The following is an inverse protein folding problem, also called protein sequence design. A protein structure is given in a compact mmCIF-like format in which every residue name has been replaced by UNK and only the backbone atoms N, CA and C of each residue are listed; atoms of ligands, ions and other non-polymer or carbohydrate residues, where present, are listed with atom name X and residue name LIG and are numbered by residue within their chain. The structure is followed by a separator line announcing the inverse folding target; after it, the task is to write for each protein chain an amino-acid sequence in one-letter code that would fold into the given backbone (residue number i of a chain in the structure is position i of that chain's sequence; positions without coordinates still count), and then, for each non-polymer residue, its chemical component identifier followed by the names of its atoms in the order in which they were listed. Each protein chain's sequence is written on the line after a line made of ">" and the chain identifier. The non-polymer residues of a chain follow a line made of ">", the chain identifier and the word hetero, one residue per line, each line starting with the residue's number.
data_IF_758846601280
#
_entry.id   IF_758846601280
#
_cell.length_a   1.000
_cell.length_b   1.000
_cell.length_c   1.000
_cell.angle_alpha   90.00
_cell.angle_beta   90.00
_cell.angle_gamma   90.00
#
_symmetry.space_group_name_H-M   'P 1'
#
loop_
_entity.id
_entity.type
_entity.pdbx_description
1 polymer ?
#
# COMPACT_ATOMS: atom_id res chain seq x y z
N UNK A 1 14.19 3.61 -17.23
CA UNK A 1 13.26 4.61 -16.93
C UNK A 1 12.42 4.83 -18.63
N UNK A 2 12.89 4.80 -19.73
CA UNK A 2 11.77 4.99 -20.86
C UNK A 2 10.89 3.79 -21.18
N UNK A 3 11.39 2.66 -21.07
CA UNK A 3 10.63 1.38 -21.21
C UNK A 3 9.40 1.38 -19.95
N UNK A 4 9.58 1.83 -18.89
CA UNK A 4 8.43 1.51 -18.03
C UNK A 4 7.65 3.10 -18.43
N UNK A 5 8.21 3.86 -19.13
CA UNK A 5 6.90 5.13 -19.49
C UNK A 5 6.44 4.41 -20.55
N UNK A 6 6.76 4.22 -21.80
CA UNK A 6 6.26 4.13 -22.64
C UNK A 6 5.17 2.57 -22.47
N UNK A 7 5.88 1.57 -22.07
CA UNK A 7 5.00 0.28 -22.04
C UNK A 7 4.00 0.70 -20.60
N UNK A 8 4.44 1.68 -19.42
CA UNK A 8 2.99 2.21 -18.44
C UNK A 8 1.84 3.30 -18.97
N UNK A 9 2.44 3.87 -19.95
CA UNK A 9 1.78 5.63 -20.31
C UNK A 9 1.20 5.27 -21.97
N UNK A 10 1.91 5.15 -22.53
CA UNK A 10 1.67 5.08 -23.76
C UNK A 10 0.91 4.01 -24.76
N UNK A 11 1.71 2.85 -24.56
CA UNK A 11 1.19 1.45 -25.14
C UNK A 11 0.19 0.66 -24.35
N UNK A 12 0.28 0.61 -22.64
CA UNK A 12 -0.97 0.10 -22.16
C UNK A 12 0.22 -1.24 -21.62
N UNK A 13 1.05 -1.92 -22.25
CA UNK A 13 1.94 -2.61 -22.19
C UNK A 13 2.33 -3.35 -21.21
N UNK A 14 2.51 -4.56 -20.52
CA UNK A 14 2.74 -5.11 -19.27
C UNK A 14 4.30 -5.73 -19.43
N UNK A 15 5.23 -4.61 -19.03
CA UNK A 15 6.57 -4.83 -19.59
C UNK A 15 7.87 -5.48 -17.98
N UNK A 16 8.43 -5.97 -17.63
CA UNK A 16 9.07 -6.68 -16.64
C UNK A 16 10.59 -6.43 -17.39
N UNK A 17 11.36 -5.45 -16.42
CA UNK A 17 13.35 -5.41 -16.51
C UNK A 17 13.57 -6.39 -15.99
N UNK A 18 14.86 -6.68 -16.44
CA UNK A 18 15.89 -7.67 -15.20
C UNK A 18 17.30 -7.19 -16.02
N UNK A 19 17.90 -6.92 -14.38
CA UNK A 19 19.59 -6.84 -14.97
C UNK A 19 19.93 -7.34 -15.56
N UNK A 20 21.19 -7.15 -16.64
CA UNK A 20 21.63 -8.11 -17.57
C UNK A 20 22.66 -8.86 -16.64
N UNK A 21 23.41 -8.74 -15.05
CA UNK A 21 23.99 -9.81 -14.51
C UNK A 21 22.65 -10.69 -13.64
N UNK A 22 21.73 -10.62 -13.63
CA UNK A 22 20.81 -11.25 -13.35
C UNK A 22 20.31 -12.11 -14.09
N UNK A 23 20.87 -12.10 -15.30
CA UNK A 23 20.61 -12.99 -16.29
C UNK A 23 21.41 -14.02 -16.82
N UNK A 24 22.38 -13.47 -16.95
CA UNK A 24 24.34 -13.98 -17.03
C UNK A 24 24.31 -14.79 -15.79
N UNK A 25 23.99 -14.60 -14.61
CA UNK A 25 24.48 -15.65 -13.47
C UNK A 25 22.77 -15.78 -12.73
N UNK A 26 21.69 -16.44 -13.21
CA UNK A 26 20.70 -16.81 -12.83
C UNK A 26 20.43 -17.22 -11.70
N UNK A 27 19.52 -17.80 -10.32
CA UNK A 27 19.12 -18.46 -9.62
C UNK A 27 18.01 -18.53 -9.34
N UNK A 28 17.61 -19.87 -9.27
CA UNK A 28 16.06 -20.38 -8.66
C UNK A 28 15.18 -19.20 -8.00
N UNK A 29 15.96 -19.05 -6.61
CA UNK A 29 15.31 -17.89 -5.98
C UNK A 29 14.71 -16.40 -6.93
N UNK A 30 16.05 -16.31 -7.91
CA UNK A 30 15.70 -14.95 -8.32
C UNK A 30 14.56 -15.44 -9.37
N UNK A 31 14.67 -16.54 -10.38
CA UNK A 31 13.74 -16.47 -10.87
C UNK A 31 12.29 -16.43 -10.61
N UNK A 32 12.01 -17.25 -9.32
CA UNK A 32 10.97 -17.68 -8.89
C UNK A 32 9.97 -16.13 -8.43
N UNK A 33 11.23 -15.35 -7.74
CA UNK A 33 10.39 -13.87 -7.39
C UNK A 33 10.66 -13.36 -8.55
N UNK A 34 11.06 -13.43 -9.98
CA UNK A 34 10.81 -12.82 -11.08
C UNK A 34 9.11 -13.52 -11.59
N UNK A 35 9.18 -14.65 -11.58
CA UNK A 35 7.34 -15.16 -11.87
C UNK A 35 6.66 -14.36 -10.98
N UNK A 36 6.93 -14.34 -9.70
CA UNK A 36 5.86 -13.27 -8.63
C UNK A 36 5.51 -12.04 -9.61
N UNK A 37 6.25 -11.52 -9.99
CA UNK A 37 6.26 -10.59 -10.17
C UNK A 37 5.84 -10.09 -11.93
N UNK A 38 5.67 -11.22 -12.66
CA UNK A 38 4.93 -11.35 -13.83
C UNK A 38 3.49 -12.22 -13.85
N UNK A 39 3.34 -12.92 -12.62
CA UNK A 39 2.08 -13.16 -12.56
C UNK A 39 0.91 -12.52 -12.34
N UNK A 40 1.42 -11.68 -11.30
CA UNK A 40 0.69 -10.74 -10.65
C UNK A 40 0.20 -9.39 -11.69
N UNK A 41 1.27 -9.43 -12.94
CA UNK A 41 0.74 -8.11 -13.92
C UNK A 41 0.30 -8.99 -15.23
N UNK A 42 0.25 -10.07 -15.29
CA UNK A 42 -1.05 -10.89 -16.26
C UNK A 42 -2.13 -11.04 -15.06
N UNK A 43 -2.20 -10.10 -14.31
CA UNK A 43 -3.42 -10.67 -13.45
C UNK A 43 -3.66 -11.84 -12.49
N UNK A 44 -2.74 -12.76 -12.43
CA UNK A 44 -2.48 -13.98 -11.75
C UNK A 44 -2.47 -13.47 -10.26
N UNK A 45 -3.24 -14.33 -9.59
CA UNK A 45 -2.88 -14.31 -8.13
C UNK A 45 -1.84 -15.13 -7.54
N UNK A 46 -1.20 -14.95 -7.10
CA UNK A 46 0.41 -15.98 -6.72
C UNK A 46 -0.40 -16.85 -4.96
N UNK A 47 -0.51 -15.97 -4.20
CA UNK A 47 -1.38 -16.82 -2.66
C UNK A 47 -2.38 -16.08 -2.46
N UNK A 48 -3.53 -16.72 -1.59
CA UNK A 48 -4.34 -16.57 -1.06
C UNK A 48 -4.00 -16.50 0.63
N UNK A 49 -4.90 -15.65 1.31
CA UNK A 49 -5.15 -16.36 2.92
C UNK A 49 -5.82 -17.52 2.81
N UNK A 50 -5.73 -18.40 4.04
CA UNK A 50 -6.56 -19.46 4.59
C UNK A 50 -8.42 -18.53 5.16
N UNK A 51 -9.47 -19.56 4.43
CA UNK A 51 -10.58 -18.33 4.26
C UNK A 51 -10.56 -18.31 5.76
N UNK A 52 -10.65 -19.03 7.04
CA UNK A 52 -10.74 -19.49 8.17
C UNK A 52 -11.13 -18.42 8.92
N UNK A 53 -10.82 -16.55 8.81
CA UNK A 53 -10.55 -15.43 9.62
C UNK A 53 -11.41 -14.30 8.86
N UNK A 54 -11.14 -14.25 7.50
CA UNK A 54 -11.39 -13.59 6.27
C UNK A 54 -12.17 -13.85 5.02
N UNK A 55 -13.32 -13.63 5.13
CA UNK A 55 -14.87 -13.98 3.80
C UNK A 55 -14.15 -13.54 2.71
N UNK A 56 -12.81 -12.57 2.91
CA UNK A 56 -12.35 -12.19 1.03
C UNK A 56 -10.66 -12.41 1.05
N UNK A 57 -10.07 -12.58 0.13
CA UNK A 57 -8.61 -12.84 -0.15
C UNK A 57 -8.10 -11.15 -0.18
N UNK A 58 -6.99 -10.43 -0.02
CA UNK A 58 -6.84 -8.96 -0.59
C UNK A 58 -5.79 -8.99 -1.78
N UNK A 59 -5.56 -9.56 -2.68
CA UNK A 59 -4.56 -10.26 -3.54
C UNK A 59 -4.73 -9.65 -4.61
N UNK A 60 -5.58 -8.50 -5.36
CA UNK A 60 -5.57 -7.43 -6.46
C UNK A 60 -6.01 -6.19 -6.20
N UNK A 61 -4.61 -4.99 -6.44
CA UNK A 61 -4.85 -3.39 -5.60
C UNK A 61 -4.62 -3.06 -7.01
N UNK A 62 -5.75 -2.34 -7.32
CA UNK A 62 -5.65 -0.67 -8.46
C UNK A 62 -4.89 0.45 -7.81
N UNK A 63 -4.87 1.11 -8.35
CA UNK A 63 -4.20 2.29 -7.87
C UNK A 63 -4.68 3.64 -8.84
N UNK A 64 -4.54 4.78 -8.15
CA UNK A 64 -4.49 6.44 -8.68
C UNK A 64 -3.52 7.19 -8.03
N UNK A 65 -2.87 8.15 -8.83
CA UNK A 65 -1.44 8.47 -8.14
C UNK A 65 -2.30 10.00 -8.56
N UNK A 66 -1.67 10.90 -7.88
CA UNK A 66 -1.86 12.72 -8.19
C UNK A 66 -0.48 13.14 -7.78
N UNK A 67 0.23 14.81 -8.57
CA UNK A 67 1.09 15.09 -8.15
C UNK A 67 0.86 16.57 -7.45
N UNK A 68 1.23 16.44 -6.26
CA UNK A 68 0.74 18.04 -5.20
C UNK A 68 2.52 18.77 -5.14
N UNK A 69 1.87 19.81 -4.91
CA UNK A 69 3.27 21.12 -3.96
C UNK A 69 4.33 20.42 -3.15
N UNK A 70 5.48 21.08 -2.98
CA UNK A 70 6.04 19.91 -2.21
C UNK A 70 6.26 20.17 -0.84
N UNK A 71 6.49 19.14 -0.30
CA UNK A 71 6.22 19.06 1.51
C UNK A 71 5.06 19.02 1.89
N UNK A 72 3.88 19.14 1.41
CA UNK A 72 2.54 19.13 1.84
C UNK A 72 2.18 17.61 2.20
N UNK A 73 2.06 17.54 3.21
CA UNK A 73 1.41 16.30 4.12
C UNK A 73 -0.25 15.37 3.17
N UNK A 74 -0.69 16.43 3.56
CA UNK A 74 -2.43 16.30 3.28
C UNK A 74 -2.46 16.14 1.73
N UNK A 75 -3.18 15.07 1.37
CA UNK A 75 -3.92 14.89 -0.16
C UNK A 75 -4.83 15.38 -0.17
N UNK A 76 -4.65 16.70 -1.37
CA UNK A 76 -5.60 17.56 -1.68
C UNK A 76 -6.43 17.09 -2.55
N UNK A 77 -6.45 16.15 -3.70
CA UNK A 77 -7.37 15.36 -4.69
C UNK A 77 -8.10 14.08 -3.96
N UNK A 78 -8.04 13.92 -2.62
CA UNK A 78 -8.46 12.46 -1.88
C UNK A 78 -9.74 12.17 -2.53
N UNK A 79 -10.64 12.94 -2.31
CA UNK A 79 -12.03 12.81 -2.64
C UNK A 79 -12.14 11.94 -3.95
N UNK A 80 -11.34 12.71 -4.96
CA UNK A 80 -11.53 12.53 -6.43
C UNK A 80 -10.67 11.20 -6.40
N UNK A 81 -9.57 11.01 -5.87
CA UNK A 81 -9.34 9.52 -5.64
C UNK A 81 -9.59 8.41 -5.51
N UNK A 82 -10.22 8.53 -4.01
CA UNK A 82 -11.61 7.74 -3.58
C UNK A 82 -12.26 7.35 -4.33
N UNK A 83 -13.34 8.46 -4.77
CA UNK A 83 -14.70 8.29 -6.10
C UNK A 83 -13.91 7.08 -7.29
N UNK A 84 -12.56 7.33 -7.81
CA UNK A 84 -12.27 6.46 -8.75
C UNK A 84 -12.05 4.87 -8.45
N UNK A 85 -11.55 4.92 -7.12
CA UNK A 85 -11.28 3.52 -5.97
C UNK A 85 -12.46 2.97 -6.36
N UNK A 86 -14.08 3.32 -5.25
CA UNK A 86 -14.74 3.15 -5.23
C UNK A 86 -15.76 2.57 -6.39
N UNK A 87 -15.48 3.92 -8.03
CA UNK A 87 -16.16 3.15 -8.84
C UNK A 87 -15.60 1.60 -9.77
N UNK A 88 -14.29 1.69 -9.76
CA UNK A 88 -13.23 0.43 -10.20
C UNK A 88 -13.51 -1.00 -9.25
N UNK A 89 -13.98 -0.50 -7.86
CA UNK A 89 -14.51 -1.51 -7.12
C UNK A 89 -15.64 -2.03 -7.57
N UNK A 90 -16.72 -1.20 -7.60
CA UNK A 90 -18.23 -1.31 -8.19
C UNK A 90 -17.87 -1.87 -9.71
N UNK A 91 -17.45 -1.77 -10.48
CA UNK A 91 -17.22 -2.16 -11.79
C UNK A 91 -16.50 -3.84 -12.18
N UNK A 92 -15.56 -3.85 -11.26
CA UNK A 92 -15.48 -5.45 -10.61
C UNK A 92 -15.73 -6.69 -9.36
N UNK A 93 -16.42 -5.78 -8.68
CA UNK A 93 -17.31 -6.50 -7.96
C UNK A 93 -18.53 -6.76 -7.74
N UNK A 94 -19.75 -5.70 -8.49
CA UNK A 94 -20.57 -5.49 -8.34
C UNK A 94 -21.40 -4.79 -7.13
N UNK A 95 -20.34 -5.41 -6.16
CA UNK A 95 -21.14 -4.94 -4.99
C UNK A 95 -20.15 -3.07 -4.48
N UNK A 96 -21.24 -2.17 -4.20
CA UNK A 96 -20.80 -1.40 -2.83
C UNK A 96 -20.23 -2.13 -1.21
N UNK A 97 -18.92 -1.17 -1.26
CA UNK A 97 -18.22 -1.53 0.17
C UNK A 97 -19.23 -0.84 0.82
N UNK A 98 -19.36 -1.71 2.43
CA UNK A 98 -19.83 -1.87 3.46
C UNK A 98 -19.57 -0.70 4.39
N UNK A 99 -18.11 -1.08 4.68
CA UNK A 99 -16.85 -0.84 5.26
C UNK A 99 -15.72 -0.22 4.40
N UNK A 100 -14.64 0.89 4.53
CA UNK A 100 -13.55 1.75 4.60
C UNK A 100 -12.94 1.12 5.33
N UNK A 101 -11.23 0.30 4.81
CA UNK A 101 -10.23 0.21 5.89
C UNK A 101 -9.25 1.15 5.25
N UNK A 102 -8.74 2.29 6.18
CA UNK A 102 -7.99 3.63 5.09
C UNK A 102 -6.28 3.24 5.89
N UNK A 103 -5.34 2.92 5.60
CA UNK A 103 -4.04 3.03 5.67
C UNK A 103 -2.64 3.95 5.42
N UNK A 104 -2.96 4.68 6.23
CA UNK A 104 -1.99 5.90 5.88
C UNK A 104 -0.58 6.38 6.31
N UNK A 105 0.21 5.62 5.21
CA UNK A 105 1.91 5.62 5.32
C UNK A 105 2.47 7.10 5.69
N UNK A 106 3.26 7.14 6.81
CA UNK A 106 4.31 8.42 6.76
C UNK A 106 3.90 9.72 6.99
N UNK A 107 2.70 9.74 8.47
CA UNK A 107 2.23 10.71 8.86
C UNK A 107 2.97 11.43 10.46
N UNK A 108 3.59 12.68 10.45
CA UNK A 108 4.22 12.81 11.46
C UNK A 108 3.11 12.99 12.82
N UNK A 109 3.55 12.61 14.22
CA UNK A 109 2.73 12.47 15.17
C UNK A 109 2.24 13.81 15.46
N UNK A 110 2.65 14.88 15.28
CA UNK A 110 2.11 16.26 15.94
C UNK A 110 1.13 16.76 14.43
N UNK A 111 0.75 16.28 13.47
CA UNK A 111 -0.20 16.52 12.56
C UNK A 111 -1.45 15.47 12.08
N UNK A 112 -0.90 14.57 13.20
CA UNK A 112 -2.28 13.60 13.08
C UNK A 112 -3.86 13.75 12.96
N UNK A 113 -4.02 14.88 14.27
CA UNK A 113 -5.20 15.34 14.28
C UNK A 113 -6.06 16.29 12.84
N UNK A 114 -5.23 17.04 12.40
CA UNK A 114 -5.18 17.93 11.20
C UNK A 114 -5.05 17.35 10.02
N UNK A 115 -4.40 16.13 9.41
CA UNK A 115 -4.53 15.11 8.85
C UNK A 115 -5.51 14.62 8.38
N UNK A 116 -5.52 14.13 9.75
CA UNK A 116 -7.10 12.93 10.08
C UNK A 116 -8.34 13.95 9.72
N UNK A 117 -8.53 15.05 9.99
CA UNK A 117 -9.97 15.55 9.67
C UNK A 117 -9.83 15.96 8.24
N UNK A 118 -8.76 16.84 7.43
CA UNK A 118 -9.31 16.87 6.03
C UNK A 118 -9.36 15.78 5.59
N UNK A 119 -8.50 14.72 5.24
CA UNK A 119 -8.15 13.22 4.56
C UNK A 119 -9.61 12.38 5.45
N UNK A 120 -10.31 12.22 6.29
CA UNK A 120 -11.69 11.76 6.40
C UNK A 120 -13.04 12.67 6.02
N UNK A 121 -12.99 13.86 6.26
CA UNK A 121 -13.75 14.06 5.05
C UNK A 121 -13.71 14.36 3.75
N UNK A 122 -12.98 14.42 2.84
CA UNK A 122 -13.16 13.64 1.62
C UNK A 122 -12.85 12.27 1.38
N UNK A 123 -13.06 11.50 2.46
CA UNK A 123 -13.04 10.57 2.51
C UNK A 123 -14.81 10.51 2.30
N UNK A 124 -15.67 10.62 3.11
CA UNK A 124 -16.59 11.25 3.40
C UNK A 124 -17.63 11.42 1.87
N UNK A 125 -17.05 12.57 1.82
CA UNK A 125 -17.27 13.57 0.50
C UNK A 125 -17.57 13.22 -1.23
N UNK A 126 -16.24 12.49 -0.93
CA UNK A 126 -16.29 11.23 -2.37
C UNK A 126 -17.49 9.52 -2.33
N UNK A 127 -17.75 9.37 -0.80
CA UNK A 127 -19.32 8.58 -0.77
C UNK A 127 -19.93 9.69 -1.43
N UNK A 128 -20.41 10.35 -0.74
CA UNK A 128 -21.74 11.18 -1.05
C UNK A 128 -21.85 11.74 -2.32
N UNK A 129 -20.81 11.91 -3.44
CA UNK A 129 -20.56 12.62 -4.59
C UNK A 129 -20.89 11.22 -5.33
N UNK A 130 -20.59 9.53 -4.83
CA UNK A 130 -21.09 8.59 -5.79
C UNK A 130 -22.95 8.45 -5.77
N UNK A 131 -23.25 8.44 -4.52
CA UNK A 131 -24.71 8.98 -4.30
C UNK A 131 -25.35 9.29 -2.67
N UNK A 132 -26.17 9.99 -2.62
CA UNK A 132 -26.58 10.64 -1.57
C UNK A 132 -26.42 10.26 -0.35
N UNK A 133 -27.14 9.06 -0.40
CA UNK A 133 -27.34 8.32 0.73
C UNK A 133 -26.49 6.93 1.30
N UNK A 134 -24.93 6.83 0.79
CA UNK A 134 -23.87 6.36 0.85
C UNK A 134 -23.25 6.22 1.87
N UNK A 135 -23.31 6.24 2.65
CA UNK A 135 -22.50 6.33 4.48
C UNK A 135 -21.80 5.07 4.68
N UNK A 136 -20.43 4.59 4.15
CA UNK A 136 -20.08 3.54 4.76
C UNK A 136 -19.29 3.36 5.97
N UNK A 137 -18.98 2.49 6.88
CA UNK A 137 -18.63 3.23 7.76
C UNK A 137 -16.73 3.51 7.93
N UNK A 138 -15.98 4.10 8.14
CA UNK A 138 -14.45 4.03 8.17
C UNK A 138 -14.03 3.57 9.13
N UNK A 139 -12.80 3.29 8.85
CA UNK A 139 -11.47 3.08 9.71
C UNK A 139 -10.39 3.75 9.25
N UNK A 140 -9.77 4.83 10.11
CA UNK A 140 -8.84 5.23 9.57
C UNK A 140 -7.30 4.90 10.41
N UNK A 141 -6.37 4.41 9.91
CA UNK A 141 -5.30 3.51 10.53
C UNK A 141 -3.94 4.29 10.06
N UNK A 142 -3.30 4.99 10.89
CA UNK A 142 -1.65 5.11 10.39
C UNK A 142 -0.68 4.85 10.62
N UNK A 143 0.09 4.33 9.84
CA UNK A 143 1.38 3.48 10.10
C UNK A 143 2.80 4.05 10.28
N UNK A 144 3.32 3.87 11.10
CA UNK A 144 4.62 4.61 11.21
C UNK A 144 6.00 3.26 11.38
N UNK A 145 6.73 3.39 10.12
CA UNK A 145 7.37 2.86 10.25
C UNK A 145 8.76 3.48 10.75
N UNK A 146 8.98 4.35 10.82
CA UNK A 146 9.93 5.23 10.93
C UNK A 146 10.28 6.15 12.36
N UNK A 147 10.65 5.43 13.42
CA UNK A 147 10.21 6.16 15.12
C UNK A 147 11.75 5.33 15.59
N UNK A 148 11.73 5.70 16.44
CA UNK A 148 12.63 5.80 17.86
C UNK A 148 12.89 4.35 18.68
N UNK A 149 11.55 3.78 18.65
CA UNK A 149 11.41 2.79 19.59
C UNK A 149 11.65 1.33 19.13
N UNK A 150 12.33 0.67 19.80
CA UNK A 150 13.24 -0.86 19.31
C UNK A 150 12.86 -1.61 20.39
N UNK A 151 12.07 -2.75 20.18
CA UNK A 151 12.16 -4.20 21.06
C UNK A 151 13.06 -4.92 21.23
N UNK A 152 13.48 -5.09 22.67
CA UNK A 152 14.85 -6.42 22.93
C UNK A 152 14.52 -7.48 23.50
N UNK A 153 14.07 -8.89 22.65
CA UNK A 153 13.84 -9.75 23.94
C UNK A 153 15.07 -9.78 25.18
N UNK A 154 14.15 -9.82 26.42
CA UNK A 154 14.44 -9.96 27.43
C UNK A 154 15.48 -11.71 27.60
N UNK A 155 15.14 -12.38 27.24
CA UNK A 155 15.12 -13.87 27.06
C UNK A 155 16.60 -14.17 26.54
N UNK A 156 17.78 -14.84 27.04
CA UNK A 156 18.47 -15.04 26.46
C UNK A 156 18.58 -16.82 26.47
N UNK A 157 17.61 -17.19 25.55
CA UNK A 157 17.45 -18.89 25.27
C UNK A 157 17.48 -19.36 23.67
N UNK A 158 17.87 -20.45 23.96
CA UNK A 158 18.17 -20.64 22.23
C UNK A 158 16.13 -21.25 22.06
N UNK A 159 16.04 -20.67 21.16
CA UNK A 159 15.10 -21.09 19.83
C UNK A 159 13.43 -21.57 20.62
N UNK A 160 12.62 -20.59 21.37
CA UNK A 160 11.65 -20.50 21.68
C UNK A 160 10.99 -19.42 22.05
N UNK A 161 10.73 -18.35 21.44
CA UNK A 161 9.70 -17.32 21.63
C UNK A 161 8.90 -17.33 21.92
N UNK A 162 7.67 -18.17 23.25
CA UNK A 162 6.91 -17.57 24.09
C UNK A 162 6.68 -16.41 24.32
N UNK A 163 5.56 -15.98 23.57
CA UNK A 163 4.75 -14.78 23.87
C UNK A 163 5.13 -13.68 24.53
N UNK A 164 5.50 -12.79 23.30
CA UNK A 164 5.49 -11.38 23.48
C UNK A 164 4.71 -10.47 22.27
N UNK A 165 3.49 -10.06 22.99
CA UNK A 165 2.75 -9.05 22.41
C UNK A 165 3.25 -8.07 22.09
N UNK A 166 3.61 -6.94 21.56
CA UNK A 166 3.25 -6.07 20.97
C UNK A 166 2.13 -5.90 19.33
N UNK A 167 1.20 -5.99 19.39
CA UNK A 167 0.73 -5.73 18.00
C UNK A 167 1.29 -5.02 16.93
N UNK A 168 1.08 -5.70 15.94
CA UNK A 168 2.35 -6.31 14.86
C UNK A 168 3.78 -5.84 14.71
N UNK A 169 4.02 -6.31 16.12
CA UNK A 169 5.60 -6.54 15.89
C UNK A 169 6.39 -7.91 14.97
N UNK A 170 5.21 -8.57 14.64
CA UNK A 170 5.18 -10.37 14.73
C UNK A 170 6.20 -10.66 13.48
N UNK A 171 5.67 -9.43 12.22
CA UNK A 171 6.39 -9.74 10.99
C UNK A 171 8.15 -9.99 11.02
N UNK A 172 8.89 -8.98 11.96
CA UNK A 172 10.12 -8.75 11.96
C UNK A 172 10.60 -9.79 13.36
N UNK A 173 10.30 -10.05 13.79
CA UNK A 173 10.12 -10.84 15.21
C UNK A 173 9.98 -12.72 15.56
N UNK A 174 9.75 -13.07 14.12
CA UNK A 174 10.17 -14.70 14.20
C UNK A 174 11.39 -14.89 13.35
N UNK A 175 11.47 -13.97 12.52
CA UNK A 175 12.96 -14.33 12.20
C UNK A 175 13.96 -13.00 12.76
N UNK A 176 14.92 -13.44 12.66
CA UNK A 176 16.29 -12.31 12.90
C UNK A 176 15.82 -10.92 11.63
N UNK A 177 16.15 -9.92 11.45
CA UNK A 177 16.50 -9.22 10.08
C UNK A 177 17.37 -9.42 9.12
N UNK A 178 17.43 -9.62 8.16
CA UNK A 178 18.75 -9.76 7.54
C UNK A 178 19.94 -9.40 7.96
N UNK A 179 19.96 -8.16 8.66
CA UNK A 179 21.21 -7.11 9.03
C UNK A 179 20.43 -5.83 9.82
N UNK A 180 20.96 -5.72 11.51
CA UNK A 180 20.60 -4.55 12.07
C UNK A 180 19.79 -5.13 13.15
N UNK A 181 19.03 -4.31 13.85
CA UNK A 181 17.75 -4.10 14.79
C UNK A 181 16.25 -4.08 13.96
N UNK A 182 15.45 -5.01 14.53
CA UNK A 182 14.14 -4.83 14.06
C UNK A 182 13.49 -3.25 14.10
N UNK A 183 12.95 -3.13 13.55
CA UNK A 183 11.97 -1.67 13.57
C UNK A 183 10.44 -2.21 13.46
N UNK A 184 10.03 -2.83 14.33
CA UNK A 184 8.12 -3.07 14.24
C UNK A 184 7.60 -1.72 14.22
N UNK A 185 6.48 -1.86 12.76
CA UNK A 185 5.64 -0.60 12.87
C UNK A 185 4.52 0.01 13.83
N UNK A 186 4.98 1.30 14.28
CA UNK A 186 3.09 1.71 14.91
C UNK A 186 2.41 2.06 14.15
N UNK A 187 0.99 1.46 14.96
CA UNK A 187 -0.37 1.69 14.18
C UNK A 187 -1.25 2.72 15.05
N UNK A 188 -1.90 3.54 14.64
CA UNK A 188 -2.03 4.16 15.17
C UNK A 188 -4.03 4.64 14.81
N UNK A 189 -5.04 4.11 15.52
CA UNK A 189 -6.62 3.94 15.00
C UNK A 189 -6.86 5.32 15.41
N UNK A 190 -7.13 6.00 14.63
CA UNK A 190 -7.41 7.40 14.68
C UNK A 190 -9.00 7.86 14.42
N UNK A 191 -9.87 6.83 13.63
CA UNK A 191 -11.37 7.16 13.36
C UNK A 191 -11.86 5.49 13.39
N UNK A 192 -12.75 5.29 13.67
CA UNK A 192 -13.00 3.79 13.64
C UNK A 192 -14.72 4.09 13.88
N UNK A 193 -15.18 4.46 12.32
CA UNK A 193 -17.13 3.83 12.52
C UNK A 193 -17.27 2.58 12.57
N UNK A 194 -16.57 1.78 12.38
CA UNK A 194 -16.91 -0.08 12.47
C UNK A 194 -16.62 -0.82 13.78
N UNK A 195 -15.89 -0.13 14.67
CA UNK A 195 -16.23 -0.49 16.11
C UNK A 195 -15.19 -1.76 16.20
N UNK A 196 -14.25 -2.14 15.25
CA UNK A 196 -12.99 -3.24 15.86
C UNK A 196 -12.51 -3.47 16.81
N UNK A 197 -12.89 -4.52 17.79
CA UNK A 197 -11.54 -4.74 19.21
C UNK A 197 -10.21 -4.47 18.49
N UNK A 198 -9.58 -4.68 19.44
CA UNK A 198 -7.81 -4.49 19.40
C UNK A 198 -7.39 -5.51 18.65
N UNK A 199 -7.99 -6.41 18.76
CA UNK A 199 -7.33 -8.27 18.58
C UNK A 199 -7.74 -8.13 17.03
N UNK A 200 -9.29 -8.25 16.80
CA UNK A 200 -9.37 -8.29 15.42
C UNK A 200 -8.52 -7.14 14.69
N UNK A 201 -8.27 -6.12 14.94
CA UNK A 201 -7.63 -5.10 14.13
C UNK A 201 -6.24 -5.43 14.09
N UNK A 202 -5.07 -6.38 14.93
CA UNK A 202 -4.12 -7.11 15.07
C UNK A 202 -4.08 -7.97 14.10
N UNK A 203 -5.30 -8.92 14.13
CA UNK A 203 -4.90 -10.12 13.51
C UNK A 203 -5.33 -10.21 11.68
N UNK A 204 -6.29 -9.25 12.05
CA UNK A 204 -6.35 -8.23 10.23
C UNK A 204 -4.96 -7.67 10.04
N UNK A 205 -4.41 -6.42 10.26
CA UNK A 205 -3.15 -5.93 10.17
C UNK A 205 -2.10 -6.90 9.31
N UNK A 206 -1.57 -8.01 10.67
CA UNK A 206 -0.99 -8.87 10.60
C UNK A 206 -1.21 -9.91 9.14
N UNK A 207 -2.06 -10.03 9.04
CA UNK A 207 -2.97 -11.07 7.82
C UNK A 207 -2.52 -10.61 6.49
N UNK A 208 -2.67 -8.83 6.53
CA UNK A 208 -2.32 -8.00 5.59
C UNK A 208 -1.16 -8.15 5.08
N UNK A 209 0.01 -8.47 5.79
CA UNK A 209 1.74 -8.11 5.93
C UNK A 209 1.84 -9.69 5.44
N UNK A 210 0.66 -10.48 4.96
CA UNK A 210 1.27 -11.85 4.33
C UNK A 210 0.75 -12.08 2.97
N UNK A 211 -0.22 -11.15 2.86
CA UNK A 211 -0.38 -10.72 0.90
C UNK A 211 0.36 -9.63 0.36
N UNK A 212 1.95 -9.40 0.21
CA UNK A 212 2.80 -9.14 -0.11
C UNK A 212 2.93 -9.65 -1.43
N UNK A 213 2.51 -9.65 -2.88
CA UNK A 213 3.15 -10.70 -3.84
C UNK A 213 4.01 -10.93 -4.62
N UNK A 214 4.74 -10.39 -4.03
CA UNK A 214 6.20 -9.72 -4.45
C UNK A 214 7.69 -10.70 -3.92
N UNK A 215 6.97 -11.66 -2.61
CA UNK A 215 8.02 -12.43 -1.88
C UNK A 215 7.16 -13.51 -1.06
N UNK A 216 7.81 -14.44 -0.79
CA UNK A 216 7.07 -15.60 -0.34
C UNK A 216 7.54 -15.11 1.62
N UNK A 217 7.17 -13.89 1.98
CA UNK A 217 7.34 -13.52 3.21
C UNK A 217 6.36 -12.89 3.78
N UNK A 218 5.90 -12.78 5.00
CA UNK A 218 5.44 -10.98 5.79
C UNK A 218 6.68 -10.09 5.90
N UNK A 219 5.84 -8.86 5.31
CA UNK A 219 6.38 -7.88 5.82
C UNK A 219 6.11 -6.94 6.86
N UNK A 220 6.73 -6.19 7.28
CA UNK A 220 7.01 -5.14 8.32
C UNK A 220 6.05 -4.26 7.76
N UNK A 221 4.93 -3.61 7.18
CA UNK A 221 3.66 -3.37 6.96
C UNK A 221 2.59 -3.70 6.12
N UNK A 222 1.18 -3.49 6.23
CA UNK A 222 0.31 -4.35 5.32
C UNK A 222 0.58 -4.35 4.22
N UNK A 223 0.20 -5.13 2.89
CA UNK A 223 0.17 -4.82 1.51
C UNK A 223 -0.24 -3.55 0.70
N UNK A 224 -0.97 -3.34 1.65
CA UNK A 224 -1.82 -1.68 0.73
C UNK A 224 -0.96 -0.65 1.15
N UNK A 225 -0.40 -0.62 2.34
CA UNK A 225 0.64 0.54 2.61
C UNK A 225 1.86 0.35 1.87
N UNK A 226 2.26 -0.93 1.45
CA UNK A 226 4.06 -1.47 1.48
C UNK A 226 3.74 -0.68 -0.46
N UNK A 227 1.93 -0.93 -0.99
CA UNK A 227 2.26 -0.54 -2.61
C UNK A 227 1.71 1.04 -2.77
N UNK A 228 1.03 1.96 -1.67
CA UNK A 228 1.00 2.90 -1.94
C UNK A 228 2.10 3.67 -2.84
N UNK A 229 3.48 3.82 -2.02
CA UNK A 229 4.43 4.84 -2.63
C UNK A 229 4.96 4.14 -3.89
N UNK A 230 4.57 2.88 -4.15
CA UNK A 230 5.17 2.31 -5.84
C UNK A 230 4.63 3.24 -7.00
N UNK A 231 3.47 3.22 -6.90
CA UNK A 231 3.24 3.96 -8.59
C UNK A 231 3.71 5.30 -8.63
N UNK A 232 3.91 6.39 -7.39
CA UNK A 232 4.12 8.05 -7.14
C UNK A 232 5.74 7.45 -7.70
N UNK A 233 6.22 6.50 -6.73
CA UNK A 233 7.72 6.13 -7.10
C UNK A 233 7.79 6.11 -8.68
N UNK A 234 7.18 5.58 -9.27
CA UNK A 234 7.15 5.36 -10.57
C UNK A 234 6.81 6.79 -11.79
N UNK A 235 6.07 7.36 -11.37
CA UNK A 235 5.73 8.79 -11.83
C UNK A 235 7.22 9.90 -11.82
N UNK A 236 7.32 9.67 -10.63
CA UNK A 236 8.85 10.54 -9.89
C UNK A 236 9.83 10.32 -11.15
N UNK A 237 10.03 8.60 -11.57
CA UNK A 237 10.93 8.43 -12.67
C UNK A 237 10.47 8.81 -14.21
N UNK A 238 9.73 8.73 -13.92
CA UNK A 238 8.48 9.21 -15.60
C UNK A 238 9.13 10.67 -15.53
N UNK A 239 9.15 11.48 -14.83
CA UNK A 239 8.85 12.88 -14.72
C UNK A 239 10.87 13.55 -15.06
N UNK A 240 11.17 12.33 -14.24
CA UNK A 240 13.01 12.57 -14.30
C UNK A 240 13.17 12.13 -15.27
N UNK A 241 12.96 11.10 -16.28
CA UNK A 241 13.31 11.04 -17.49
C UNK A 241 12.55 11.66 -18.69
N UNK A 242 11.73 12.36 -18.59
CA UNK A 242 11.03 13.51 -18.98
C UNK A 242 11.77 14.74 -19.30
N UNK A 243 12.29 15.33 -18.17
CA UNK A 243 13.08 16.58 -17.96
C UNK A 243 14.34 16.11 -18.17
N UNK A 244 15.30 15.03 -18.50
CA UNK A 244 16.38 15.04 -18.82
C UNK A 244 16.63 14.37 -20.38
N UNK A 245 15.26 14.35 -21.25
CA UNK A 245 15.07 14.54 -22.51
C UNK A 245 14.82 15.91 -22.86
N UNK A 246 14.26 16.54 -22.18
CA UNK A 246 13.88 18.12 -22.27
C UNK A 246 14.87 18.92 -22.67
N UNK A 247 15.88 18.89 -21.48
CA UNK A 247 17.26 19.59 -21.50
C UNK A 247 18.08 18.88 -22.56
N UNK A 248 18.10 17.73 -23.12
CA UNK A 248 18.62 17.13 -24.53
C UNK A 248 18.39 17.80 -25.84
N UNK A 249 17.47 18.12 -25.20
CA UNK A 249 16.39 18.67 -26.60
C UNK A 249 16.43 19.94 -26.47
N UNK A 250 17.16 21.00 -25.70
CA UNK A 250 17.43 21.99 -25.71
C UNK A 250 16.46 23.40 -24.78
N UNK A 251 15.21 22.36 -24.77
CA UNK A 251 13.91 22.98 -24.10
C UNK A 251 14.52 23.95 -22.63
N UNK A 252 14.03 25.22 -22.22
CA UNK A 252 14.27 25.64 -21.08
C UNK A 252 13.59 25.69 -20.46
N UNK A 253 14.08 25.25 -18.73
CA UNK A 253 13.50 24.24 -17.55
C UNK A 253 12.28 24.75 -17.15
N UNK A 254 11.16 24.58 -17.55
CA UNK A 254 9.77 24.38 -16.70
C UNK A 254 9.43 24.27 -15.56
N UNK A 255 10.74 25.11 -14.36
CA UNK A 255 10.78 25.07 -13.09
C UNK A 255 9.88 24.81 -12.10
N UNK A 256 8.67 23.58 -12.32
CA UNK A 256 7.88 22.85 -10.96
C UNK A 256 8.57 22.25 -10.13
N UNK A 257 8.97 22.73 -9.05
CA UNK A 257 9.41 21.96 -8.02
C UNK A 257 8.69 20.87 -7.52
N UNK A 258 8.37 19.46 -8.61
CA UNK A 258 7.94 18.48 -7.81
C UNK A 258 8.60 17.55 -7.52
N UNK A 259 8.66 16.87 -6.05
CA UNK A 259 9.52 16.02 -5.19
C UNK A 259 8.15 14.71 -4.23
N UNK A 260 7.33 15.11 -4.93
CA UNK A 260 6.06 14.19 -4.28
C UNK A 260 5.19 14.09 -5.13
N UNK A 261 4.69 12.20 -5.51
CA UNK A 261 3.71 11.92 -5.78
C UNK A 261 2.81 11.24 -4.80
N UNK A 262 1.63 11.59 -4.95
CA UNK A 262 0.97 10.84 -3.59
C UNK A 262 -0.11 9.83 -4.29
N UNK A 263 0.12 8.64 -4.22
CA UNK A 263 -1.00 7.59 -4.81
C UNK A 263 -1.63 6.70 -3.61
N UNK A 264 -2.66 6.12 -4.07
CA UNK A 264 -3.57 4.92 -3.11
C UNK A 264 -3.36 3.54 -4.49
N UNK A 265 -4.20 3.03 -3.21
CA UNK A 265 -4.38 1.63 -3.86
C UNK A 265 -5.20 1.09 -3.21
N UNK A 266 -6.24 -0.02 -3.71
CA UNK A 266 -7.06 -0.65 -3.16
C UNK A 266 -7.68 -2.14 -3.37
N UNK A 267 -8.20 -2.65 -2.70
CA UNK A 267 -8.49 -4.27 -2.90
C UNK A 267 -10.11 -4.14 -3.77
N UNK A 268 -10.39 -5.45 -4.32
CA UNK A 268 -11.63 -5.94 -5.19
C UNK A 268 -11.98 -7.08 -4.64
N UNK A 269 -13.50 -7.82 -3.83
CA UNK A 269 -14.07 -8.80 -4.12
C UNK A 269 -13.31 -10.20 -3.62
N UNK A 270 -14.34 -11.26 -2.88
CA UNK A 270 -15.43 -12.03 -2.43
C UNK A 270 -14.98 -12.76 -1.26
N UNK A 271 -16.29 -12.57 -0.58
CA UNK A 271 -17.80 -13.26 -0.69
C UNK A 271 -18.62 -12.18 0.20
N UNK A 272 -19.57 -12.68 0.70
CA UNK A 272 -20.85 -12.96 1.95
C UNK A 272 -20.82 -11.73 2.87
N UNK A 273 -22.14 -11.03 2.78
CA UNK A 273 -22.78 -9.81 3.74
C UNK A 273 -21.66 -8.47 3.92
N UNK A 274 -20.40 -8.58 3.70
CA UNK A 274 -19.33 -7.32 4.25
C UNK A 274 -18.94 -7.37 3.26
N UNK A 275 -18.73 -6.43 2.54
CA UNK A 275 -17.91 -5.81 1.19
C UNK A 275 -16.96 -4.52 1.81
N UNK A 276 -15.78 -5.12 2.41
CA UNK A 276 -14.95 -4.30 3.34
C UNK A 276 -13.58 -3.71 1.89
N UNK A 277 -14.14 -2.32 1.85
CA UNK A 277 -12.82 -1.48 0.60
C UNK A 277 -11.52 -1.24 1.76
N UNK A 278 -10.69 -1.56 1.28
CA UNK A 278 -9.09 -1.08 1.88
C UNK A 278 -8.35 0.21 0.73
N UNK A 279 -7.70 0.62 1.63
CA UNK A 279 -7.45 1.98 0.96
C UNK A 279 -6.40 2.64 1.53
#
# INVERSE_FOLDING_TARGET
>A
AEVKRVGDTLLGMATQCVQVKNVVKTSPQTLSNLCLKINVKLGGINNILVPHHMDAHPSRYCATVRVQRPRQEVIEDLSYMVRELLIQFYKSTRFKPTRIIFYRDGVPEGQLPQILHYELLAIRDACIKLEKDYQPGITYIVVQKRHHTRLFSLMSGPGYLRETLPCVAAADGIYPPPQGTSRPSHYYVLWDDNRFTADELQILTYQLCHTYVRCTRSVSIPAPAYYAPVPGTRVLLWLQAGRRLARRWGFVDVSYGFTRTITRRYFVRNHNSESRLWV
#
